data_IF_366690560666
#
_entry.id   IF_366690560666
#
_cell.length_a   1.000
_cell.length_b   1.000
_cell.length_c   1.000
_cell.angle_alpha   90.00
_cell.angle_beta   90.00
_cell.angle_gamma   90.00
#
_symmetry.space_group_name_H-M   'P 1'
#
loop_
_entity.id
_entity.type
_entity.pdbx_description
1 polymer ?
#
# COMPACT_ATOMS: atom_id res chain seq x y z
N UNK A 1 -7.88 32.26 38.38
CA UNK A 1 -7.30 31.09 38.69
C UNK A 1 -8.27 29.34 37.94
N UNK A 2 -8.84 29.17 37.37
CA UNK A 2 -9.69 28.33 37.25
C UNK A 2 -9.35 26.77 36.63
N UNK A 3 -8.84 26.23 37.63
CA UNK A 3 -8.23 24.80 37.49
C UNK A 3 -9.05 23.61 37.06
N UNK A 4 -9.00 23.34 36.17
CA UNK A 4 -9.73 22.61 34.75
C UNK A 4 -10.28 21.03 35.90
N UNK A 5 -11.96 21.25 35.67
CA UNK A 5 -12.10 19.76 36.36
C UNK A 5 -11.90 18.83 35.00
N UNK A 6 -11.09 18.42 34.31
CA UNK A 6 -11.48 17.67 33.01
C UNK A 6 -12.26 16.34 33.61
N UNK A 7 -13.45 16.14 33.56
CA UNK A 7 -14.04 15.10 34.18
C UNK A 7 -13.54 13.54 33.21
N UNK A 8 -13.42 12.67 34.01
CA UNK A 8 -12.91 11.25 33.32
C UNK A 8 -13.44 11.00 31.94
N UNK A 9 -15.00 11.34 31.88
CA UNK A 9 -15.87 10.60 30.95
C UNK A 9 -15.50 11.35 29.75
N UNK A 10 -14.78 12.70 29.74
CA UNK A 10 -14.15 13.27 28.97
C UNK A 10 -12.62 12.74 28.27
N UNK A 11 -11.63 12.48 28.84
CA UNK A 11 -10.39 11.69 29.21
C UNK A 11 -10.74 10.10 28.30
N UNK A 12 -11.45 9.72 28.67
CA UNK A 12 -12.20 8.24 28.31
C UNK A 12 -12.78 8.81 26.57
N UNK A 13 -13.32 9.66 26.94
CA UNK A 13 -13.97 9.90 24.99
C UNK A 13 -12.96 10.36 24.10
N UNK A 14 -12.11 11.12 24.67
CA UNK A 14 -10.81 11.43 24.29
C UNK A 14 -9.72 10.32 23.51
N UNK A 15 -9.54 9.85 24.59
CA UNK A 15 -8.96 8.20 24.16
C UNK A 15 -9.48 7.36 23.17
N UNK A 16 -10.74 7.32 23.34
CA UNK A 16 -11.46 6.39 22.50
C UNK A 16 -11.62 7.18 21.23
N UNK A 17 -11.97 8.48 20.73
CA UNK A 17 -11.62 9.06 19.75
C UNK A 17 -9.96 8.87 18.73
N UNK A 18 -8.62 8.99 19.68
CA UNK A 18 -7.54 8.24 19.28
C UNK A 18 -7.25 7.07 18.21
N UNK A 19 -8.04 6.20 19.64
CA UNK A 19 -7.61 4.98 19.14
C UNK A 19 -8.56 4.48 17.81
N UNK A 20 -9.24 5.13 17.08
CA UNK A 20 -10.10 5.29 15.36
C UNK A 20 -9.05 6.00 14.81
N UNK A 21 -7.60 5.99 14.83
CA UNK A 21 -7.39 6.78 13.88
C UNK A 21 -6.68 5.32 13.01
N UNK A 22 -7.44 5.06 11.78
CA UNK A 22 -7.20 3.98 11.45
C UNK A 22 -5.88 4.09 9.95
N UNK A 23 -5.31 3.15 10.37
CA UNK A 23 -4.28 3.27 9.42
C UNK A 23 -5.18 2.13 8.32
N UNK A 24 -4.86 3.20 6.50
CA UNK A 24 -5.35 2.88 5.97
C UNK A 24 -5.14 1.20 5.43
N UNK A 25 -5.18 0.19 5.75
CA UNK A 25 -5.21 -1.16 5.13
C UNK A 25 -6.10 -1.44 4.80
N UNK A 26 -5.81 -2.57 3.70
CA UNK A 26 -6.36 -3.25 2.85
C UNK A 26 -6.03 -4.20 2.91
N UNK A 27 -6.61 -5.43 3.37
CA UNK A 27 -6.44 -7.04 3.06
C UNK A 27 -7.54 -7.53 2.46
N UNK A 28 -7.32 -8.76 1.44
CA UNK A 28 -8.12 -9.70 0.95
C UNK A 28 -7.20 -11.18 1.14
N UNK A 29 -8.35 -11.73 1.62
CA UNK A 29 -7.58 -13.39 1.70
C UNK A 29 -8.42 -13.72 1.11
N UNK A 30 -8.02 -14.57 -0.14
CA UNK A 30 -8.88 -15.52 -1.33
C UNK A 30 -8.71 -16.80 -1.47
N UNK A 31 -7.20 -17.16 -0.59
CA UNK A 31 -6.88 -18.29 -1.23
C UNK A 31 -7.51 -19.43 -1.34
N UNK A 32 -8.39 -19.86 -0.03
CA UNK A 32 -9.09 -20.63 0.03
C UNK A 32 -10.18 -21.46 -1.45
N UNK A 33 -10.55 -19.82 -1.91
CA UNK A 33 -11.21 -20.09 -3.57
C UNK A 33 -9.86 -20.11 -5.00
N UNK A 34 -8.80 -20.58 -4.73
CA UNK A 34 -8.01 -20.12 -5.42
C UNK A 34 -7.43 -18.58 -6.10
N UNK A 35 -7.97 -17.70 -5.54
CA UNK A 35 -7.83 -16.57 -5.45
C UNK A 35 -6.53 -16.18 -4.77
N UNK A 36 -5.87 -14.48 -5.07
CA UNK A 36 -4.68 -14.10 -4.29
C UNK A 36 -4.66 -13.79 -2.58
N UNK A 37 -3.84 -13.80 -2.03
CA UNK A 37 -3.65 -13.31 -0.79
C UNK A 37 -2.64 -12.09 -1.25
N UNK A 38 -3.30 -10.66 -1.01
CA UNK A 38 -2.84 -9.69 -1.02
C UNK A 38 -3.51 -8.69 0.01
N UNK A 39 -1.84 -8.18 1.00
CA UNK A 39 -2.23 -6.89 1.56
C UNK A 39 -1.35 -5.70 1.29
N UNK A 40 -2.39 -4.48 1.49
CA UNK A 40 -1.45 -3.24 1.12
C UNK A 40 -1.66 -2.07 2.35
N UNK A 41 -0.98 -1.44 2.78
CA UNK A 41 -0.80 -0.12 4.33
C UNK A 41 -0.31 1.09 3.33
N UNK A 42 -1.32 2.44 3.50
CA UNK A 42 -0.38 3.68 2.79
C UNK A 42 -0.62 4.36 4.18
N UNK A 43 0.45 5.06 4.46
CA UNK A 43 0.59 6.17 5.28
C UNK A 43 0.85 7.25 4.80
N UNK A 44 1.03 8.39 5.31
CA UNK A 44 1.46 9.64 4.76
C UNK A 44 2.20 10.54 6.38
N UNK A 45 3.31 10.76 5.94
CA UNK A 45 4.10 11.19 6.68
C UNK A 45 4.65 13.07 6.35
N UNK A 46 4.12 13.91 7.44
CA UNK A 46 4.59 15.54 7.04
C UNK A 46 6.30 15.77 6.93
N UNK A 47 7.32 15.81 6.53
CA UNK A 47 8.01 16.28 7.04
C UNK A 47 8.35 17.80 7.48
N UNK A 48 8.60 17.80 8.67
CA UNK A 48 8.71 19.16 8.70
C UNK A 48 10.24 20.23 9.05
N UNK A 49 10.44 19.30 7.73
CA UNK A 49 12.02 20.83 7.14
C UNK A 49 11.62 21.10 5.71
N UNK A 50 11.00 20.46 5.16
CA UNK A 50 10.43 20.74 3.59
C UNK A 50 8.68 21.11 3.81
N UNK A 51 8.32 21.02 4.78
CA UNK A 51 6.74 21.05 4.86
C UNK A 51 6.00 20.22 4.06
N UNK A 52 6.65 19.55 3.40
CA UNK A 52 6.01 18.42 2.27
C UNK A 52 5.09 17.20 3.02
N UNK A 53 4.65 16.43 2.19
CA UNK A 53 3.76 15.40 2.74
C UNK A 53 4.58 14.18 2.08
N UNK A 54 5.04 13.41 2.63
CA UNK A 54 5.64 11.87 2.02
C UNK A 54 4.79 10.38 2.09
N UNK A 55 4.41 9.92 1.47
CA UNK A 55 3.44 9.02 1.22
C UNK A 55 4.57 7.78 1.51
N UNK A 56 3.90 7.10 2.01
CA UNK A 56 4.80 5.74 2.38
C UNK A 56 4.00 4.64 1.83
N UNK A 57 4.03 3.41 1.32
CA UNK A 57 2.87 2.27 0.58
C UNK A 57 3.88 0.93 1.20
N UNK A 58 3.46 -0.09 1.81
CA UNK A 58 3.65 -1.44 1.40
C UNK A 58 2.65 -2.34 0.95
N UNK A 59 2.72 -3.49 0.31
CA UNK A 59 2.39 -4.30 -0.06
C UNK A 59 3.00 -5.69 0.03
N UNK A 60 1.95 -6.99 0.40
CA UNK A 60 2.17 -7.71 0.41
C UNK A 60 1.64 -9.04 -0.33
N UNK A 61 2.00 -9.77 -1.22
CA UNK A 61 1.29 -10.69 -2.13
C UNK A 61 2.28 -12.10 -1.61
N UNK A 62 0.93 -13.15 -1.40
CA UNK A 62 1.13 -14.52 -1.54
C UNK A 62 0.56 -15.11 -2.65
N UNK A 63 1.06 -15.63 -3.42
CA UNK A 63 0.63 -16.68 -4.47
C UNK A 63 0.56 -17.86 -4.61
N UNK A 64 -0.73 -19.47 -4.76
CA UNK A 64 -0.05 -20.65 -5.44
C UNK A 64 0.71 -20.58 -6.46
N UNK A 65 0.56 -19.64 -7.22
CA UNK A 65 1.83 -19.97 -8.59
C UNK A 65 2.88 -18.94 -8.69
N UNK A 66 3.87 -19.30 -9.33
CA UNK A 66 5.23 -18.73 -9.77
C UNK A 66 5.11 -18.06 -10.74
N UNK A 67 3.63 -17.94 -11.54
CA UNK A 67 3.65 -16.74 -12.46
C UNK A 67 2.84 -15.81 -12.49
N UNK A 68 2.73 -14.63 -13.47
CA UNK A 68 1.76 -13.51 -13.28
C UNK A 68 2.35 -12.38 -12.49
N UNK A 69 1.28 -11.59 -12.41
CA UNK A 69 1.74 -10.15 -11.71
C UNK A 69 0.22 -9.69 -11.12
N UNK A 70 0.42 -8.76 -10.45
CA UNK A 70 -0.63 -8.20 -9.47
C UNK A 70 0.00 -6.91 -9.50
N UNK A 71 -1.25 -5.58 -9.63
CA UNK A 71 -1.06 -4.46 -9.75
C UNK A 71 -1.91 -3.45 -8.62
N UNK A 72 -1.62 -2.51 -7.95
CA UNK A 72 -2.45 -1.53 -7.65
C UNK A 72 -2.15 -0.28 -8.19
N UNK A 73 -3.04 0.72 -8.23
CA UNK A 73 -3.61 1.75 -8.58
C UNK A 73 -4.15 2.83 -7.81
N UNK A 74 -3.41 3.99 -7.92
CA UNK A 74 -4.20 5.14 -7.27
C UNK A 74 -5.17 5.71 -7.64
N UNK A 75 -5.70 5.61 -8.90
CA UNK A 75 -7.17 5.81 -9.63
C UNK A 75 -8.21 5.50 -9.46
N UNK A 76 -9.08 5.72 -9.92
CA UNK A 76 -10.09 4.67 -10.56
C UNK A 76 -9.89 4.13 -11.97
N UNK A 77 -9.19 4.85 -12.58
CA UNK A 77 -9.08 4.31 -13.78
C UNK A 77 -7.90 4.06 -14.44
N UNK A 78 -7.31 3.22 -15.48
CA UNK A 78 -5.64 3.14 -16.07
C UNK A 78 -5.50 4.11 -15.99
N UNK A 79 -5.84 5.61 -16.59
CA UNK A 79 -5.32 6.94 -17.33
C UNK A 79 -4.98 7.90 -16.26
N UNK A 80 -3.69 7.81 -16.71
CA UNK A 80 -3.23 8.86 -15.42
C UNK A 80 -3.16 8.56 -13.94
N UNK A 81 -3.41 6.91 -13.77
CA UNK A 81 -2.82 6.64 -12.10
C UNK A 81 -1.80 6.11 -12.53
N UNK A 82 -1.01 6.50 -10.97
CA UNK A 82 -0.17 5.49 -10.74
C UNK A 82 0.30 4.35 -10.32
N UNK A 83 1.07 3.32 -10.95
CA UNK A 83 0.38 1.83 -10.77
C UNK A 83 1.95 1.23 -10.15
N UNK A 84 1.57 0.49 -9.38
CA UNK A 84 2.51 -0.46 -8.17
C UNK A 84 2.35 -1.62 -8.95
N UNK A 85 3.17 -2.50 -9.61
CA UNK A 85 3.29 -3.74 -10.44
C UNK A 85 3.97 -4.58 -9.78
N UNK A 86 3.60 -5.70 -9.00
CA UNK A 86 4.76 -6.82 -8.83
C UNK A 86 4.53 -8.16 -9.58
N UNK A 87 5.37 -8.48 -10.01
CA UNK A 87 5.55 -9.60 -10.63
C UNK A 87 5.95 -10.86 -9.55
N UNK A 88 5.97 -12.45 -10.47
CA UNK A 88 5.86 -13.41 -10.06
C UNK A 88 7.40 -13.98 -11.15
N UNK A 89 8.24 -13.96 -10.84
CA UNK A 89 9.34 -14.73 -11.37
C UNK A 89 10.81 -14.24 -10.61
N UNK A 90 10.89 -14.76 -9.01
CA UNK A 90 12.23 -14.83 -8.33
C UNK A 90 13.66 -15.94 -9.32
N UNK A 91 13.43 -16.47 -10.37
CA UNK A 91 14.08 -17.06 -11.24
C UNK A 91 14.41 -16.57 -12.18
N UNK A 92 14.29 -15.49 -12.83
CA UNK A 92 14.95 -14.75 -14.10
C UNK A 92 16.30 -14.59 -13.57
N UNK A 93 17.36 -15.37 -14.25
CA UNK A 93 18.99 -14.40 -13.74
C UNK A 93 19.24 -13.34 -14.57
N UNK A 94 19.72 -12.07 -13.78
CA UNK A 94 19.85 -10.95 -13.30
C UNK A 94 18.90 -10.61 -13.17
N UNK A 95 17.72 -10.58 -12.36
CA UNK A 95 16.35 -10.28 -11.82
C UNK A 95 16.72 -8.57 -11.42
N UNK A 96 15.70 -8.04 -12.34
CA UNK A 96 14.93 -7.04 -11.77
C UNK A 96 14.14 -7.02 -10.85
N UNK A 97 14.48 -5.88 -9.94
CA UNK A 97 12.91 -5.80 -8.81
C UNK A 97 12.05 -6.04 -8.92
N UNK A 98 11.46 -7.40 -7.96
CA UNK A 98 10.14 -7.56 -8.15
C UNK A 98 8.72 -7.48 -8.21
N UNK A 99 8.85 -5.44 -8.60
CA UNK A 99 8.37 -4.87 -8.67
C UNK A 99 8.87 -3.47 -9.87
N UNK A 100 7.65 -2.69 -10.26
CA UNK A 100 7.68 -1.72 -10.77
C UNK A 100 6.59 -0.64 -11.12
N UNK A 101 7.16 0.97 -10.83
CA UNK A 101 5.91 1.48 -11.07
C UNK A 101 5.91 2.18 -12.29
N UNK A 102 4.69 2.32 -12.71
CA UNK A 102 4.11 2.52 -14.12
C UNK A 102 3.18 3.76 -14.15
N UNK A 103 3.00 4.28 -15.55
CA UNK A 103 1.82 4.80 -15.29
C UNK A 103 1.44 4.46 -17.49
N UNK A 104 0.26 5.02 -17.36
CA UNK A 104 -0.77 5.42 -18.87
C UNK A 104 -1.46 6.49 -19.29
N UNK A 105 -1.51 6.35 -20.56
CA UNK A 105 -2.33 7.79 -20.41
C UNK A 105 -4.08 7.50 -21.30
N UNK A 106 -3.92 5.75 -21.17
CA UNK A 106 -5.03 5.39 -22.08
C UNK A 106 -5.23 4.19 -21.75
N UNK A 107 -6.08 3.55 -22.49
CA UNK A 107 -6.28 1.76 -22.31
C UNK A 107 -5.26 0.86 -23.28
N UNK A 108 -3.88 1.05 -23.08
CA UNK A 108 -2.75 0.29 -23.54
C UNK A 108 -1.69 0.02 -22.60
N UNK A 109 -0.24 -0.86 -23.05
CA UNK A 109 0.58 -1.69 -22.19
C UNK A 109 0.86 -0.18 -21.20
N UNK A 110 1.31 -0.18 -19.72
CA UNK A 110 1.63 0.97 -19.34
C UNK A 110 3.18 1.26 -19.21
N UNK A 111 3.94 2.14 -19.65
CA UNK A 111 4.92 2.80 -19.29
C UNK A 111 6.03 2.83 -18.01
N UNK A 112 7.05 2.77 -18.02
CA UNK A 112 7.96 3.23 -16.45
C UNK A 112 7.24 4.78 -16.52
N UNK A 113 7.31 5.08 -15.39
CA UNK A 113 6.79 6.48 -14.21
C UNK A 113 8.22 7.06 -15.10
N UNK A 114 8.69 8.73 -15.82
CA UNK A 114 9.16 9.52 -15.65
C UNK A 114 9.07 10.01 -14.59
N UNK A 115 9.77 11.43 -14.20
CA UNK A 115 10.01 12.54 -12.96
C UNK A 115 9.05 13.33 -13.54
N UNK A 116 8.84 13.72 -15.53
CA UNK A 116 7.47 14.43 -15.86
C UNK A 116 6.34 14.17 -15.55
N UNK A 117 6.39 12.62 -15.27
CA UNK A 117 4.98 12.29 -14.46
C UNK A 117 4.19 12.37 -13.29
N UNK A 118 5.76 12.79 -12.33
CA UNK A 118 5.28 12.53 -11.02
C UNK A 118 5.10 14.22 -10.49
N UNK A 119 4.91 15.24 -11.40
CA UNK A 119 4.45 16.41 -11.12
C UNK A 119 5.06 17.06 -10.18
N UNK A 120 6.87 16.78 -10.19
CA UNK A 120 7.83 17.12 -9.12
C UNK A 120 7.60 16.34 -7.79
N UNK A 121 6.82 15.46 -7.61
CA UNK A 121 7.19 14.37 -6.70
C UNK A 121 8.62 13.37 -6.66
N UNK A 122 9.32 12.81 -6.18
CA UNK A 122 10.11 12.08 -6.23
C UNK A 122 9.70 10.39 -5.55
N UNK A 123 9.63 9.15 -6.25
CA UNK A 123 9.30 7.63 -6.46
C UNK A 123 10.51 7.19 -5.97
N UNK A 124 10.18 6.35 -4.86
CA UNK A 124 11.48 5.24 -4.54
C UNK A 124 11.51 4.29 -4.15
N UNK A 125 11.98 3.00 -4.94
CA UNK A 125 11.94 2.01 -4.21
C UNK A 125 12.38 1.63 -2.94
N UNK A 126 11.77 1.68 -2.04
CA UNK A 126 12.89 1.25 -0.21
C UNK A 126 13.14 -0.17 -0.41
N UNK A 127 12.16 -1.00 -0.58
CA UNK A 127 12.38 -2.24 -0.68
C UNK A 127 11.66 -3.40 -1.62
N UNK A 128 11.99 -4.22 -2.13
CA UNK A 128 11.35 -4.89 -2.88
C UNK A 128 12.27 -6.66 -2.95
N UNK A 129 12.03 -7.28 -2.34
CA UNK A 129 11.89 -8.69 -1.81
C UNK A 129 11.26 -10.02 -2.41
N UNK A 130 12.11 -10.93 -2.55
CA UNK A 130 10.88 -12.17 -3.08
C UNK A 130 10.93 -13.09 -2.01
N UNK A 131 9.83 -13.23 -0.94
CA UNK A 131 9.68 -14.39 -0.08
C UNK A 131 10.00 -15.74 -0.69
N UNK A 132 10.51 -16.86 0.27
CA UNK A 132 11.00 -18.06 -0.43
C UNK A 132 9.44 -18.90 0.32
N UNK A 133 9.05 -19.67 -0.51
CA UNK A 133 7.88 -20.75 0.15
C UNK A 133 8.97 -20.96 1.33
N UNK A 134 8.39 -20.71 2.76
CA UNK A 134 8.45 -21.55 3.95
C UNK A 134 9.30 -20.37 4.83
N UNK A 135 9.87 -19.36 4.16
CA UNK A 135 10.19 -18.22 5.44
C UNK A 135 9.11 -17.38 5.43
N UNK A 136 8.54 -17.86 6.41
CA UNK A 136 7.32 -17.35 7.28
C UNK A 136 8.19 -15.96 8.36
N UNK A 137 7.86 -14.89 7.73
CA UNK A 137 8.36 -13.67 8.48
C UNK A 137 7.93 -13.47 9.37
N UNK A 138 7.62 -14.17 10.67
CA UNK A 138 7.39 -14.17 11.85
C UNK A 138 7.18 -12.59 12.05
N UNK A 139 6.07 -11.57 11.90
CA UNK A 139 5.89 -10.38 12.23
C UNK A 139 5.41 -10.99 13.73
N UNK A 140 5.84 -10.00 14.46
CA UNK A 140 5.49 -10.16 16.19
C UNK A 140 4.04 -10.47 16.47
N UNK A 141 3.49 -11.33 16.33
CA UNK A 141 2.40 -11.56 16.86
C UNK A 141 2.96 -11.27 18.52
N UNK A 142 2.58 -10.06 19.00
CA UNK A 142 2.32 -9.80 20.86
C UNK A 142 0.95 -10.44 20.88
N UNK A 143 1.40 -11.77 21.21
CA UNK A 143 0.45 -12.56 22.30
C UNK A 143 -1.07 -12.11 22.39
N UNK A 144 -1.45 -12.57 21.30
CA UNK A 144 -2.98 -12.72 21.55
C UNK A 144 -3.07 -14.27 20.97
N UNK A 145 -3.65 -15.45 21.72
CA UNK A 145 -3.92 -16.63 21.63
C UNK A 145 -5.50 -16.95 20.64
N UNK A 146 -5.29 -17.32 18.92
CA UNK A 146 -6.40 -17.17 18.46
C UNK A 146 -7.61 -18.19 19.09
N UNK A 147 -9.14 -17.71 19.05
CA UNK A 147 -9.81 -18.77 19.78
C UNK A 147 -9.96 -20.22 18.67
N UNK A 148 -10.12 -21.15 19.27
CA UNK A 148 -9.94 -22.39 18.58
C UNK A 148 -11.45 -22.12 17.32
N UNK A 149 -10.55 -21.86 16.59
CA UNK A 149 -11.63 -22.31 14.97
C UNK A 149 -10.97 -23.09 13.86
N UNK A 150 -11.03 -23.75 13.34
CA UNK A 150 -11.01 -25.07 12.35
C UNK A 150 -9.49 -24.84 12.16
N UNK A 151 -8.71 -25.47 12.02
CA UNK A 151 -7.06 -25.77 11.77
C UNK A 151 -6.90 -25.05 10.84
N UNK A 152 -6.06 -24.15 10.10
CA UNK A 152 -5.40 -23.38 9.04
C UNK A 152 -4.36 -24.96 8.62
N UNK A 153 -4.49 -25.01 7.87
CA UNK A 153 -3.98 -25.98 7.32
C UNK A 153 -2.20 -25.55 7.29
N UNK A 154 -1.48 -26.15 7.99
CA UNK A 154 -0.03 -26.03 8.23
C UNK A 154 0.87 -25.60 6.57
N UNK A 155 0.25 -25.58 5.58
CA UNK A 155 0.67 -25.42 4.30
C UNK A 155 0.59 -23.81 3.77
N UNK A 156 -0.11 -22.86 4.58
CA UNK A 156 0.00 -21.19 3.77
C UNK A 156 1.52 -20.96 4.34
N UNK A 157 2.33 -21.14 5.01
CA UNK A 157 3.68 -20.36 5.02
C UNK A 157 4.72 -20.89 4.12
N UNK A 158 4.45 -22.31 3.79
CA UNK A 158 5.18 -22.66 2.55
C UNK A 158 4.87 -22.64 1.11
N UNK A 159 4.50 -20.68 1.41
CA UNK A 159 4.05 -20.12 -0.48
C UNK A 159 5.07 -18.94 -0.43
N UNK A 160 5.67 -19.10 -2.12
CA UNK A 160 6.16 -18.15 -2.06
C UNK A 160 5.33 -16.43 -2.58
N UNK A 161 5.92 -15.65 -1.78
CA UNK A 161 5.16 -13.93 -1.97
C UNK A 161 6.38 -13.17 -2.62
N UNK A 162 6.31 -12.09 -2.42
CA UNK A 162 6.93 -10.61 -2.39
C UNK A 162 6.59 -9.66 -1.66
N UNK A 163 7.28 -8.86 -1.15
CA UNK A 163 7.40 -8.18 -0.24
C UNK A 163 7.70 -6.77 -0.77
N UNK A 164 6.93 -5.60 -0.50
CA UNK A 164 7.15 -4.26 -1.08
C UNK A 164 6.96 -2.84 -0.17
N UNK A 165 8.16 -2.14 -0.36
CA UNK A 165 8.03 -0.89 0.02
C UNK A 165 8.41 0.25 -0.90
N UNK A 166 7.43 1.38 -0.64
CA UNK A 166 7.32 2.35 -1.97
C UNK A 166 7.63 3.94 -1.20
N UNK A 167 8.45 4.72 -1.22
CA UNK A 167 7.99 6.21 -0.91
C UNK A 167 7.92 7.10 -2.37
N UNK A 168 6.41 8.13 -2.19
CA UNK A 168 6.61 9.28 -2.45
C UNK A 168 6.73 10.32 -1.79
N UNK A 169 8.21 11.10 -2.05
CA UNK A 169 8.37 12.27 -1.76
C UNK A 169 7.88 13.73 -2.44
N UNK A 170 7.13 14.62 -2.07
CA UNK A 170 6.89 15.67 -3.08
C UNK A 170 5.92 16.86 -2.06
N UNK A 171 5.75 17.94 -2.78
CA UNK A 171 4.79 18.99 -2.09
C UNK A 171 3.64 18.42 -3.02
N UNK A 172 2.61 17.34 -2.19
CA UNK A 172 0.93 17.17 -2.86
C UNK A 172 0.49 18.99 -2.84
N UNK A 173 0.50 19.28 -3.82
CA UNK A 173 -0.91 20.34 -3.71
C UNK A 173 -2.31 19.76 -3.63
N UNK A 174 -3.03 19.70 -2.23
CA UNK A 174 -4.31 20.02 -1.83
C UNK A 174 -5.15 19.86 -2.80
N UNK A 175 -5.02 21.10 -3.54
CA UNK A 175 -5.87 22.26 -4.29
C UNK A 175 -6.55 21.80 -5.78
N UNK A 176 -5.99 20.66 -6.06
CA UNK A 176 -6.72 20.54 -7.69
C UNK A 176 -8.11 19.97 -7.77
N UNK A 177 -8.99 20.24 -6.95
CA UNK A 177 -10.64 19.77 -7.24
C UNK A 177 -11.29 21.02 -7.27
N UNK A 178 -11.60 21.84 -7.58
CA UNK A 178 -12.38 22.90 -8.19
C UNK A 178 -11.97 23.73 -9.37
N UNK A 179 -12.03 22.68 -10.70
CA UNK A 179 -12.50 23.24 -11.37
C UNK A 179 -12.96 22.53 -13.02
N UNK A 180 -13.43 21.74 -12.75
CA UNK A 180 -14.26 20.97 -13.73
C UNK A 180 -15.65 21.36 -13.62
N UNK A 181 -15.89 22.62 -13.96
CA UNK A 181 -17.23 23.66 -14.04
C UNK A 181 -17.01 24.36 -15.71
N UNK A 182 -17.97 24.03 -16.05
CA UNK A 182 -18.40 25.17 -17.71
C UNK A 182 -17.08 25.89 -18.28
N UNK A 183 -16.80 24.63 -20.07
CA UNK A 183 -17.01 24.96 -20.54
C UNK A 183 -17.57 24.06 -21.91
N UNK A 184 -18.82 23.92 -21.84
CA UNK A 184 -19.89 23.94 -23.07
C UNK A 184 -21.04 25.04 -23.52
N UNK A 185 -20.58 26.08 -24.18
CA UNK A 185 -21.16 27.39 -25.09
C UNK A 185 -20.07 28.08 -26.05
N UNK A 186 -20.18 27.17 -27.14
CA UNK A 186 -20.08 28.11 -28.59
C UNK A 186 -20.95 27.51 -30.04
#
# INVERSE_FOLDING_TARGET
MIWTKLSLAGIIFHLLAIAISVTVQYCRFGHPDGEIDFCMGIIMHRNSTTDSHDLYLSMTVTRSSVLGWTAIVTGGEMAGSLMFIVYADPSREGARSPASARTADGHHQPRLVTPEDMGGADLRVLQADWMPAGSGIGLVQRSASPPAGPSEPATAWKRPGAELYFAIGGSFDEDSDEDRGDKVKS
#
